data_IF_522024877756
#
_entry.id   IF_522024877756
#
_cell.length_a   1.000
_cell.length_b   1.000
_cell.length_c   1.000
_cell.angle_alpha   90.00
_cell.angle_beta   90.00
_cell.angle_gamma   90.00
#
_symmetry.space_group_name_H-M   'P 1'
#
loop_
_entity.id
_entity.type
_entity.pdbx_description
1 polymer ?
#
# COMPACT_ATOMS: atom_id res chain seq x y z
N UNK A 1 41.03 5.45 15.51
CA UNK A 1 39.92 4.26 14.64
C UNK A 1 38.56 4.80 14.75
N UNK A 2 38.26 5.14 13.25
CA UNK A 2 37.77 6.07 13.03
C UNK A 2 36.30 5.10 12.56
N UNK A 3 35.22 4.32 13.44
CA UNK A 3 34.50 3.49 12.95
C UNK A 3 32.78 4.13 12.81
N UNK A 4 32.92 5.67 12.39
CA UNK A 4 31.75 6.13 12.33
C UNK A 4 32.39 7.48 11.38
N UNK A 5 32.76 6.57 9.80
CA UNK A 5 33.40 7.39 8.61
C UNK A 5 31.39 7.22 7.71
N UNK A 6 30.80 8.46 7.75
CA UNK A 6 29.26 8.70 6.57
C UNK A 6 29.69 7.99 5.55
N UNK A 7 30.97 7.48 4.92
CA UNK A 7 31.20 7.08 3.42
C UNK A 7 30.94 5.69 3.70
N UNK A 8 31.38 4.72 4.95
CA UNK A 8 30.97 3.38 5.45
C UNK A 8 29.39 3.26 4.99
N UNK A 9 28.39 4.23 5.65
CA UNK A 9 27.06 3.76 5.87
C UNK A 9 26.59 4.24 4.07
N UNK A 10 26.93 5.18 3.69
CA UNK A 10 26.91 5.28 2.11
C UNK A 10 26.86 4.00 1.20
N UNK A 11 28.14 3.66 1.34
CA UNK A 11 28.47 2.23 0.72
C UNK A 11 27.81 1.15 1.15
N UNK A 12 26.98 0.96 2.26
CA UNK A 12 25.79 -0.05 2.43
C UNK A 12 24.94 0.06 2.69
N UNK A 13 24.40 1.60 1.99
CA UNK A 13 22.61 1.62 1.59
C UNK A 13 22.74 1.36 -0.76
N UNK A 14 24.13 1.25 -0.29
CA UNK A 14 24.80 1.56 -2.11
C UNK A 14 24.39 -0.43 -2.13
N UNK A 15 24.75 -0.53 -1.71
CA UNK A 15 24.68 -2.15 -1.63
C UNK A 15 23.22 -3.18 -1.22
N UNK A 16 22.45 -1.95 -0.53
CA UNK A 16 21.25 -2.40 -0.16
C UNK A 16 20.32 -2.15 -1.33
N UNK A 17 20.58 -0.85 -2.08
CA UNK A 17 19.84 -0.75 -3.46
C UNK A 17 20.19 -1.65 -4.69
N UNK A 18 21.09 -2.35 -4.56
CA UNK A 18 21.91 -2.83 -5.64
C UNK A 18 21.10 -4.29 -5.71
N UNK A 19 21.06 -5.08 -4.08
CA UNK A 19 20.74 -6.49 -3.66
C UNK A 19 18.91 -6.65 -4.18
N UNK A 20 18.51 -5.17 -3.36
CA UNK A 20 16.96 -5.59 -3.23
C UNK A 20 16.08 -4.75 -4.48
N UNK A 21 17.14 -3.62 -4.98
CA UNK A 21 16.42 -2.50 -6.00
C UNK A 21 16.01 -1.31 -5.53
N UNK A 22 16.04 -0.42 -5.91
CA UNK A 22 15.99 1.38 -5.60
C UNK A 22 14.41 1.76 -5.77
N UNK A 23 13.39 0.01 -6.15
CA UNK A 23 12.35 0.76 -6.05
C UNK A 23 11.38 -0.12 -4.85
N UNK A 24 12.20 -1.17 -4.43
CA UNK A 24 11.66 -2.26 -3.18
C UNK A 24 12.12 -1.47 -1.86
N UNK A 25 13.03 -1.07 -1.66
CA UNK A 25 13.72 -0.27 -0.56
C UNK A 25 12.61 1.01 0.32
N UNK A 26 12.20 1.65 -0.36
CA UNK A 26 11.44 2.58 -0.22
C UNK A 26 9.94 2.13 0.07
N UNK A 27 9.19 0.99 -0.54
CA UNK A 27 8.27 0.62 -0.55
C UNK A 27 8.02 -0.22 0.61
N UNK A 28 9.58 -1.30 1.17
CA UNK A 28 9.53 -2.31 1.89
C UNK A 28 9.65 -1.60 3.55
N UNK A 29 10.38 -0.46 3.56
CA UNK A 29 10.27 0.70 4.21
C UNK A 29 9.21 1.03 4.73
N UNK A 30 8.27 1.61 3.57
CA UNK A 30 6.91 2.36 4.03
C UNK A 30 5.85 1.33 4.61
N UNK A 31 5.87 0.17 4.20
CA UNK A 31 5.15 -0.95 4.86
C UNK A 31 5.14 -1.61 6.11
N UNK A 32 6.38 -1.52 6.38
CA UNK A 32 6.82 -1.62 7.58
C UNK A 32 7.34 -0.06 8.83
N UNK A 33 6.73 1.01 8.02
CA UNK A 33 6.52 1.96 8.58
C UNK A 33 5.38 2.16 9.38
N UNK A 34 4.36 1.57 8.57
CA UNK A 34 3.02 1.68 8.48
C UNK A 34 2.62 0.82 9.60
N UNK A 35 3.09 -0.64 9.78
CA UNK A 35 2.73 -1.23 10.90
C UNK A 35 3.16 -0.69 11.91
N UNK A 36 5.03 -0.17 11.91
CA UNK A 36 4.85 0.41 13.10
C UNK A 36 4.79 1.65 13.77
N UNK A 37 4.15 2.22 13.16
CA UNK A 37 2.64 3.67 13.06
C UNK A 37 1.58 2.73 13.60
N UNK A 38 1.08 2.04 13.80
CA UNK A 38 -0.45 1.44 14.23
C UNK A 38 0.25 0.89 15.48
N UNK A 39 1.47 0.29 15.68
CA UNK A 39 2.18 0.01 16.96
C UNK A 39 2.25 1.21 17.75
N UNK A 40 2.56 1.85 17.44
CA UNK A 40 3.48 3.25 17.86
C UNK A 40 1.98 3.84 18.23
N UNK A 41 0.80 3.91 17.90
CA UNK A 41 -0.59 4.48 17.88
C UNK A 41 -1.55 3.35 19.31
N UNK A 42 -1.06 2.66 19.49
CA UNK A 42 -1.32 1.05 20.34
C UNK A 42 -0.88 1.36 21.94
N UNK A 43 0.96 1.55 21.93
CA UNK A 43 1.36 1.44 22.64
C UNK A 43 1.88 2.98 23.15
N UNK A 44 1.78 4.18 22.28
CA UNK A 44 1.17 5.35 22.62
C UNK A 44 0.23 5.36 23.65
N UNK A 45 -0.82 4.78 23.32
CA UNK A 45 -2.28 5.15 24.09
C UNK A 45 -1.90 4.33 25.83
N UNK A 46 -0.95 4.02 26.21
CA UNK A 46 -0.33 3.46 27.38
C UNK A 46 0.49 3.95 28.07
N UNK A 47 1.23 5.07 26.75
CA UNK A 47 2.70 6.49 27.78
C UNK A 47 1.90 7.59 27.28
N UNK A 48 1.20 8.16 26.19
CA UNK A 48 0.79 9.69 25.91
C UNK A 48 -0.34 10.14 27.03
N UNK A 49 -0.37 9.54 28.06
CA UNK A 49 -1.38 10.49 28.95
C UNK A 49 -0.49 11.84 29.50
N UNK A 50 0.82 11.66 28.88
CA UNK A 50 1.40 13.35 29.16
C UNK A 50 1.82 14.32 28.31
N UNK A 51 2.04 13.85 26.82
CA UNK A 51 2.17 15.14 25.99
C UNK A 51 2.02 14.49 24.30
N UNK A 52 0.83 15.22 23.57
CA UNK A 52 0.61 14.95 22.49
C UNK A 52 1.49 16.47 21.76
N UNK A 53 2.26 16.43 20.52
CA UNK A 53 1.31 16.19 19.25
C UNK A 53 2.28 15.43 17.86
N UNK A 54 1.62 14.36 16.97
CA UNK A 54 2.30 14.50 15.91
C UNK A 54 1.55 14.15 14.61
N UNK A 55 0.35 14.85 14.55
CA UNK A 55 -0.38 14.89 12.80
C UNK A 55 0.78 15.17 11.64
N UNK A 56 0.31 13.40 11.10
CA UNK A 56 0.73 13.94 9.29
C UNK A 56 0.60 12.39 9.08
N UNK A 57 -0.84 11.45 9.04
CA UNK A 57 -1.24 10.81 7.85
C UNK A 57 -0.48 11.65 6.74
N UNK A 58 0.09 11.17 6.18
CA UNK A 58 0.46 11.04 4.83
C UNK A 58 -0.17 10.47 3.88
N UNK A 59 -1.81 10.61 3.49
CA UNK A 59 -2.35 9.87 2.40
C UNK A 59 -1.93 9.50 1.62
N UNK A 60 -1.63 8.31 1.45
CA UNK A 60 -0.26 7.31 -0.14
C UNK A 60 -1.31 7.62 -0.86
N UNK A 61 -0.86 8.32 -2.04
CA UNK A 61 -1.66 8.45 -3.67
C UNK A 61 -2.18 7.09 -3.82
N UNK A 62 -3.37 7.19 -4.08
CA UNK A 62 -3.55 5.92 -4.91
C UNK A 62 -3.09 6.10 -6.29
N UNK A 63 -2.41 4.75 -6.59
CA UNK A 63 -1.53 4.87 -7.62
C UNK A 63 -2.45 4.73 -8.65
N UNK A 64 -2.09 5.69 -9.95
CA UNK A 64 -2.89 5.80 -11.45
C UNK A 64 -3.42 4.00 -11.95
N UNK A 65 -2.25 3.53 -11.73
CA UNK A 65 -2.41 1.88 -12.18
C UNK A 65 -3.67 1.00 -11.50
N UNK A 66 -3.80 1.38 -10.13
CA UNK A 66 -4.73 0.95 -8.96
C UNK A 66 -5.81 1.50 -9.42
N UNK A 67 -6.09 2.81 -10.23
CA UNK A 67 -7.60 3.46 -10.26
C UNK A 67 -7.93 2.61 -11.97
N UNK A 68 -6.55 2.29 -12.42
CA UNK A 68 -6.84 2.12 -14.15
C UNK A 68 -7.87 0.31 -14.09
N UNK A 69 -7.07 -0.53 -13.11
CA UNK A 69 -7.52 -1.71 -13.13
C UNK A 69 -9.17 -1.72 -12.22
N UNK A 70 -9.09 -0.76 -11.25
CA UNK A 70 -10.74 -0.93 -10.71
C UNK A 70 -12.08 -0.53 -11.61
N UNK A 71 -11.30 0.25 -13.30
CA UNK A 71 -12.45 0.93 -13.98
C UNK A 71 -12.51 -0.24 -14.59
N UNK A 72 -11.61 -1.00 -15.09
CA UNK A 72 -11.86 -2.10 -16.18
C UNK A 72 -12.23 -3.42 -15.28
N UNK A 73 -12.12 -3.55 -14.06
CA UNK A 73 -12.91 -4.93 -13.19
C UNK A 73 -14.49 -4.26 -13.14
N UNK A 74 -14.56 -2.74 -13.35
CA UNK A 74 -15.85 -1.96 -13.09
C UNK A 74 -16.77 -2.47 -14.75
N UNK A 75 -16.23 -2.24 -15.90
CA UNK A 75 -16.94 -2.39 -16.78
C UNK A 75 -16.98 -4.26 -17.21
N UNK A 76 -16.21 -5.02 -16.64
CA UNK A 76 -16.10 -6.38 -16.86
C UNK A 76 -17.67 -7.04 -16.33
N UNK A 77 -17.74 -6.37 -15.14
CA UNK A 77 -18.36 -6.58 -13.76
C UNK A 77 -20.45 -6.07 -14.74
N UNK A 78 -20.03 -4.82 -15.58
CA UNK A 78 -21.48 -4.47 -15.96
C UNK A 78 -21.75 -5.29 -17.00
N UNK A 79 -20.79 -6.35 -17.51
CA UNK A 79 -20.59 -6.81 -19.15
C UNK A 79 -21.93 -8.03 -18.65
N UNK A 80 -20.86 -8.56 -17.88
CA UNK A 80 -21.02 -9.73 -17.16
C UNK A 80 -22.40 -9.67 -16.33
N UNK A 81 -23.22 -8.81 -15.84
CA UNK A 81 -24.06 -8.09 -15.02
C UNK A 81 -25.34 -7.85 -16.24
N UNK A 82 -25.39 -7.49 -17.08
CA UNK A 82 -25.72 -7.12 -18.45
C UNK A 82 -26.18 -8.85 -18.99
N UNK A 83 -25.07 -9.38 -19.97
CA UNK A 83 -25.22 -10.93 -19.58
C UNK A 83 -25.94 -11.86 -19.06
N UNK A 84 -26.27 -12.04 -17.83
CA UNK A 84 -26.77 -12.90 -17.03
C UNK A 84 -28.31 -11.73 -16.84
N UNK A 85 -28.45 -10.82 -16.84
CA UNK A 85 -30.16 -10.35 -16.97
C UNK A 85 -30.35 -10.32 -18.42
N UNK A 86 -29.54 -10.54 -19.51
CA UNK A 86 -30.36 -11.16 -21.15
C UNK A 86 -30.61 -12.60 -21.10
N UNK A 87 -29.78 -13.44 -20.26
CA UNK A 87 -29.78 -14.64 -20.02
C UNK A 87 -31.28 -15.35 -19.30
N UNK A 88 -30.98 -14.43 -18.14
CA UNK A 88 -32.63 -14.53 -17.58
C UNK A 88 -33.88 -14.22 -18.16
N UNK A 89 -33.92 -13.09 -18.98
CA UNK A 89 -34.97 -12.81 -19.43
C UNK A 89 -35.09 -13.56 -20.90
N UNK A 90 -34.20 -14.45 -21.23
CA UNK A 90 -34.48 -15.47 -22.34
C UNK A 90 -34.31 -16.45 -21.72
N UNK A 91 -34.44 -17.25 -20.69
CA UNK A 91 -35.41 -18.36 -20.07
C UNK A 91 -36.24 -18.38 -19.94
N UNK A 92 -37.91 -18.07 -20.55
CA UNK A 92 -39.14 -18.34 -19.61
C UNK A 92 -39.91 -19.14 -20.74
N UNK A 93 -39.38 -20.27 -21.67
CA UNK A 93 -40.10 -21.08 -22.17
C UNK A 93 -39.69 -22.35 -22.60
N UNK A 94 -39.19 -22.73 -21.32
CA UNK A 94 -39.03 -24.05 -20.88
C UNK A 94 -39.93 -25.14 -20.00
N UNK A 95 -41.13 -24.57 -20.34
CA UNK A 95 -42.34 -25.49 -19.79
C UNK A 95 -43.44 -25.79 -20.36
#
# INVERSE_FOLDING_TARGET
MGSLSPVHWMIVFVVLVLLFGAKKLPDTAKAVGQSLRILKRETGRLGDEDNAPAARARTAPVSADAVARLRALEEENARLRAAADAARRNEPEAR
#
